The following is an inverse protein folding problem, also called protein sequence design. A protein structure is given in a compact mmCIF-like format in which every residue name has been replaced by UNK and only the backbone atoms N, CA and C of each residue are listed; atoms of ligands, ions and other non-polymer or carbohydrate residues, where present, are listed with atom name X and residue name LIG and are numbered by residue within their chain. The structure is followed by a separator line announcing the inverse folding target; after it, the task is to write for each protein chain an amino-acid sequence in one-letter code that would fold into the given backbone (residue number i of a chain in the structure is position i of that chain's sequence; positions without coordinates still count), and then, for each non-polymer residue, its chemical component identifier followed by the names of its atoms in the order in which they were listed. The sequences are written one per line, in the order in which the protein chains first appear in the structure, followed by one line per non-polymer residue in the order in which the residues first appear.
data_IF_579831193554
#
_entry.id   IF_579831193554
#
_cell.length_a   1.000
_cell.length_b   1.000
_cell.length_c   1.000
_cell.angle_alpha   90.00
_cell.angle_beta   90.00
_cell.angle_gamma   90.00
#
_symmetry.space_group_name_H-M   'P 1'
#
loop_
_entity.id
_entity.type
_entity.pdbx_description
1 polymer ?
#
# COMPACT_ATOMS: atom_id res chain seq x y z
N UNK A 1 -56.80 8.65 -15.25
CA UNK A 1 -56.94 8.52 -16.91
C UNK A 1 -57.21 7.02 -16.77
N UNK A 2 -57.67 6.20 -17.85
CA UNK A 2 -57.47 4.70 -18.35
C UNK A 2 -56.03 4.77 -18.66
N UNK A 3 -55.48 3.36 -18.91
CA UNK A 3 -54.19 2.94 -19.20
C UNK A 3 -54.12 3.57 -20.78
N UNK A 4 -54.93 3.30 -21.30
CA UNK A 4 -55.00 3.64 -23.00
C UNK A 4 -54.73 5.31 -23.00
N UNK A 5 -55.80 5.78 -22.22
CA UNK A 5 -55.31 7.19 -22.66
C UNK A 5 -54.05 7.85 -21.77
N UNK A 6 -53.55 7.32 -20.74
CA UNK A 6 -52.36 7.74 -20.66
C UNK A 6 -51.29 7.07 -21.55
N UNK A 7 -51.13 6.39 -22.60
CA UNK A 7 -50.67 5.67 -23.39
C UNK A 7 -50.70 6.94 -24.29
N UNK A 8 -51.77 7.09 -24.74
CA UNK A 8 -51.94 7.67 -25.04
C UNK A 8 -51.58 9.57 -25.75
N UNK A 9 -51.05 9.98 -24.42
CA UNK A 9 -50.36 11.12 -24.02
C UNK A 9 -48.87 11.46 -24.97
N UNK A 10 -48.76 12.70 -25.45
CA UNK A 10 -47.61 12.73 -25.95
C UNK A 10 -46.52 13.32 -25.20
N UNK A 11 -45.31 12.43 -25.88
CA UNK A 11 -44.29 13.17 -24.61
C UNK A 11 -44.15 14.57 -24.25
N UNK A 12 -44.69 15.48 -25.19
CA UNK A 12 -44.19 16.61 -24.18
C UNK A 12 -45.49 17.12 -23.98
N UNK A 13 -46.92 16.39 -23.74
CA UNK A 13 -47.68 16.92 -23.09
C UNK A 13 -47.23 16.11 -21.29
N UNK A 14 -46.66 15.31 -21.94
CA UNK A 14 -45.94 14.44 -20.17
C UNK A 14 -45.10 15.23 -19.73
N UNK A 15 -44.28 16.31 -20.16
CA UNK A 15 -43.53 17.32 -19.35
C UNK A 15 -44.35 18.78 -18.87
N UNK A 16 -45.67 18.73 -19.24
CA UNK A 16 -46.69 19.78 -18.84
C UNK A 16 -47.12 19.35 -17.60
N UNK A 17 -47.48 17.86 -17.30
CA UNK A 17 -47.61 16.93 -16.03
C UNK A 17 -47.23 18.01 -14.54
N UNK A 18 -48.21 18.99 -13.94
CA UNK A 18 -47.71 18.81 -12.88
C UNK A 18 -47.41 17.61 -11.77
N UNK A 19 -46.61 17.89 -10.91
CA UNK A 19 -46.27 16.93 -9.84
C UNK A 19 -47.12 16.32 -9.16
N UNK A 20 -48.52 16.63 -9.09
CA UNK A 20 -49.39 16.51 -8.01
C UNK A 20 -49.99 15.57 -9.28
N UNK A 21 -50.32 16.44 -10.16
CA UNK A 21 -50.81 14.88 -11.74
C UNK A 21 -50.30 13.74 -11.84
N UNK A 22 -48.54 14.15 -11.91
CA UNK A 22 -47.68 12.90 -11.86
C UNK A 22 -48.03 11.73 -10.71
N UNK A 23 -48.12 12.37 -9.67
CA UNK A 23 -48.21 11.57 -7.84
C UNK A 23 -49.44 10.98 -8.12
N UNK A 24 -50.86 11.10 -8.87
CA UNK A 24 -52.31 10.65 -8.80
C UNK A 24 -52.40 9.88 -10.18
N UNK A 25 -51.15 9.58 -10.92
CA UNK A 25 -51.26 8.75 -11.89
C UNK A 25 -51.96 7.47 -11.55
N UNK A 26 -51.22 6.75 -10.75
CA UNK A 26 -51.44 5.19 -10.04
C UNK A 26 -50.88 3.93 -10.85
N UNK A 27 -50.07 3.11 -10.60
CA UNK A 27 -49.03 2.15 -10.71
C UNK A 27 -49.42 1.68 -12.44
N UNK A 28 -50.99 1.16 -12.47
CA UNK A 28 -51.28 1.06 -14.21
C UNK A 28 -51.41 1.90 -15.04
N UNK A 29 -51.45 3.40 -14.57
CA UNK A 29 -51.26 4.16 -15.73
C UNK A 29 -49.69 4.55 -16.17
N UNK A 30 -48.95 4.59 -14.74
CA UNK A 30 -47.61 4.54 -15.36
C UNK A 30 -46.65 3.42 -15.70
N UNK A 31 -47.50 2.44 -15.46
CA UNK A 31 -46.65 1.26 -16.66
C UNK A 31 -47.29 1.24 -17.74
N UNK A 32 -48.36 1.87 -18.18
CA UNK A 32 -48.98 1.81 -19.29
C UNK A 32 -48.19 3.01 -19.96
N UNK A 33 -47.07 4.38 -19.45
CA UNK A 33 -46.18 5.39 -20.23
C UNK A 33 -45.77 4.21 -21.28
N UNK A 34 -45.37 4.63 -22.12
CA UNK A 34 -44.27 4.71 -23.26
C UNK A 34 -42.98 5.01 -22.76
N UNK A 35 -41.86 4.25 -23.76
CA UNK A 35 -40.47 4.86 -22.60
C UNK A 35 -40.45 6.01 -23.53
N UNK A 36 -40.94 6.73 -24.61
CA UNK A 36 -40.30 7.90 -25.39
C UNK A 36 -41.02 8.88 -24.19
N UNK A 37 -42.23 8.45 -23.68
CA UNK A 37 -43.08 8.94 -22.60
C UNK A 37 -42.29 9.30 -21.22
N UNK A 38 -41.62 8.43 -20.75
CA UNK A 38 -41.05 8.15 -19.17
C UNK A 38 -39.71 8.80 -19.71
N UNK A 39 -38.86 8.94 -20.89
CA UNK A 39 -37.89 9.72 -21.07
C UNK A 39 -38.12 10.87 -21.05
N UNK A 40 -39.39 11.46 -21.06
CA UNK A 40 -39.87 13.02 -20.93
C UNK A 40 -39.87 13.37 -19.72
N UNK A 41 -40.35 12.31 -18.50
CA UNK A 41 -40.31 13.11 -17.28
C UNK A 41 -38.78 14.13 -16.87
N UNK A 42 -39.65 14.97 -16.24
CA UNK A 42 -38.53 15.57 -15.89
C UNK A 42 -37.64 15.59 -14.11
N UNK A 43 -36.75 15.90 -13.32
CA UNK A 43 -36.61 15.54 -11.99
C UNK A 43 -37.51 15.59 -10.98
N UNK A 44 -38.41 16.81 -10.96
CA UNK A 44 -39.70 17.12 -10.10
C UNK A 44 -40.71 15.86 -10.56
N UNK A 45 -41.06 15.40 -11.45
CA UNK A 45 -42.15 14.46 -12.17
C UNK A 45 -41.74 12.82 -11.90
N UNK A 46 -40.40 12.84 -11.97
CA UNK A 46 -39.62 11.54 -11.45
C UNK A 46 -40.04 11.15 -9.89
N UNK A 47 -39.58 12.35 -9.21
CA UNK A 47 -39.63 12.31 -7.62
C UNK A 47 -40.87 12.36 -7.37
N UNK A 48 -42.27 12.74 -7.84
CA UNK A 48 -43.39 12.69 -7.81
C UNK A 48 -43.88 11.12 -7.56
N UNK A 49 -43.21 10.27 -8.49
CA UNK A 49 -43.78 8.79 -8.62
C UNK A 49 -43.43 8.35 -7.02
N UNK A 50 -44.59 7.51 -6.86
CA UNK A 50 -44.36 6.31 -5.72
C UNK A 50 -43.25 5.39 -5.67
N UNK A 51 -42.55 4.43 -5.16
CA UNK A 51 -41.63 3.27 -5.19
C UNK A 51 -42.69 2.12 -5.66
N UNK A 52 -43.74 1.96 -5.71
CA UNK A 52 -44.81 1.19 -5.99
C UNK A 52 -45.11 1.06 -7.62
N UNK A 53 -44.99 2.65 -8.31
CA UNK A 53 -45.13 2.98 -9.65
C UNK A 53 -43.74 2.71 -10.43
N UNK A 54 -42.66 3.54 -9.48
CA UNK A 54 -41.16 3.12 -10.41
C UNK A 54 -41.14 1.63 -10.39
N UNK A 55 -41.71 0.65 -9.57
CA UNK A 55 -41.62 -0.75 -9.58
C UNK A 55 -42.27 -1.31 -10.97
N UNK A 56 -42.73 -0.35 -11.24
CA UNK A 56 -44.22 -1.00 -12.35
C UNK A 56 -43.41 -0.54 -13.84
N UNK A 57 -42.34 0.37 -14.15
CA UNK A 57 -41.66 0.47 -14.81
C UNK A 57 -40.66 -0.64 -15.56
N UNK A 58 -41.01 -0.23 -16.92
CA UNK A 58 -39.85 -1.91 -17.68
C UNK A 58 -38.68 -1.56 -17.40
N UNK A 59 -37.92 -2.41 -18.07
CA UNK A 59 -36.21 -2.03 -17.78
C UNK A 59 -35.93 -1.23 -18.69
N UNK A 60 -36.70 -1.17 -20.37
CA UNK A 60 -36.38 -0.27 -21.31
C UNK A 60 -36.88 1.28 -20.44
N UNK A 61 -37.61 1.19 -19.58
CA UNK A 61 -38.45 2.53 -19.53
C UNK A 61 -37.47 3.20 -18.68
N UNK A 62 -36.75 2.37 -17.40
CA UNK A 62 -35.56 2.99 -16.56
C UNK A 62 -34.35 3.15 -17.47
N UNK A 63 -34.15 2.49 -18.93
CA UNK A 63 -32.97 3.02 -19.36
C UNK A 63 -33.09 4.31 -20.01
N UNK A 64 -34.24 4.13 -20.64
CA UNK A 64 -34.66 5.63 -21.49
C UNK A 64 -35.00 6.81 -20.43
N UNK A 65 -34.94 6.85 -19.28
CA UNK A 65 -34.60 8.24 -18.21
C UNK A 65 -33.92 9.08 -18.00
N UNK A 66 -34.23 10.03 -18.61
CA UNK A 66 -32.96 11.49 -18.63
C UNK A 66 -32.12 11.27 -17.68
N UNK A 67 -31.01 11.64 -18.05
CA UNK A 67 -30.13 11.71 -16.79
C UNK A 67 -30.31 13.10 -16.00
N UNK A 68 -30.52 14.01 -15.97
CA UNK A 68 -31.22 15.33 -16.18
C UNK A 68 -32.48 15.01 -14.85
N UNK A 69 -33.69 13.62 -15.22
CA UNK A 69 -34.59 13.47 -14.21
C UNK A 69 -33.63 12.56 -13.02
N UNK A 70 -32.51 11.77 -12.91
CA UNK A 70 -32.68 11.27 -12.19
C UNK A 70 -31.92 11.56 -10.99
N UNK A 71 -31.80 13.61 -10.47
CA UNK A 71 -31.57 13.99 -9.18
C UNK A 71 -32.65 14.11 -8.61
N UNK A 72 -34.28 13.87 -9.26
CA UNK A 72 -35.14 13.64 -8.33
C UNK A 72 -35.99 12.95 -7.76
N UNK A 73 -34.68 11.65 -7.94
CA UNK A 73 -35.50 9.94 -7.33
C UNK A 73 -35.15 10.21 -6.08
N UNK A 74 -36.08 9.50 -5.41
CA UNK A 74 -35.48 9.40 -3.76
C UNK A 74 -34.78 8.72 -3.59
N UNK A 75 -34.22 8.37 -2.28
CA UNK A 75 -33.76 7.01 -1.58
C UNK A 75 -34.41 5.86 -1.37
N UNK A 76 -35.70 6.31 -1.38
CA UNK A 76 -37.03 4.90 -0.93
C UNK A 76 -37.21 4.65 -2.62
N UNK A 77 -37.15 5.51 -3.64
CA UNK A 77 -37.58 4.94 -5.02
C UNK A 77 -36.10 4.09 -5.00
N UNK A 78 -34.85 4.75 -4.93
CA UNK A 78 -33.73 3.59 -5.05
C UNK A 78 -33.89 2.58 -5.12
N UNK A 79 -34.12 2.59 -3.47
CA UNK A 79 -33.89 1.13 -2.58
C UNK A 79 -35.00 0.65 -3.61
N UNK A 80 -35.93 0.82 -4.15
CA UNK A 80 -37.40 0.29 -4.37
C UNK A 80 -37.31 -0.34 -5.62
N UNK A 81 -36.29 -0.39 -6.51
CA UNK A 81 -35.82 -0.59 -7.70
C UNK A 81 -35.53 -2.43 -7.56
N UNK A 82 -35.97 -2.87 -8.69
CA UNK A 82 -35.87 -4.30 -8.88
C UNK A 82 -34.37 -4.56 -8.83
N UNK A 83 -33.65 -5.80 -8.82
CA UNK A 83 -32.17 -5.76 -9.61
C UNK A 83 -32.00 -5.36 -11.54
N UNK A 84 -33.29 -6.15 -11.71
CA UNK A 84 -33.27 -5.86 -13.42
C UNK A 84 -33.11 -4.49 -13.80
N UNK A 85 -34.07 -3.81 -13.52
CA UNK A 85 -34.27 -2.17 -13.31
C UNK A 85 -33.02 -1.10 -12.89
N UNK A 86 -32.22 -1.88 -11.82
CA UNK A 86 -30.70 -1.26 -11.34
C UNK A 86 -29.76 -1.90 -12.78
N UNK A 87 -29.67 -3.25 -12.70
CA UNK A 87 -29.10 -3.91 -14.25
C UNK A 87 -29.17 -2.86 -15.44
N UNK A 88 -30.44 -2.31 -15.58
CA UNK A 88 -31.08 -1.40 -16.76
C UNK A 88 -30.40 -0.32 -16.80
N UNK A 89 -29.65 0.59 -16.07
CA UNK A 89 -29.58 1.81 -15.87
C UNK A 89 -27.92 1.90 -16.55
N UNK A 90 -27.82 3.17 -17.68
CA UNK A 90 -26.93 3.35 -18.63
C UNK A 90 -25.81 3.39 -17.59
N UNK A 91 -24.57 3.29 -18.29
CA UNK A 91 -23.35 4.28 -17.61
C UNK A 91 -23.70 5.56 -17.69
N UNK A 92 -24.19 5.99 -18.60
CA UNK A 92 -24.25 7.44 -18.11
C UNK A 92 -25.18 7.94 -17.07
N UNK A 93 -26.10 7.18 -16.43
CA UNK A 93 -27.43 7.29 -15.66
C UNK A 93 -26.85 7.08 -14.58
N UNK A 94 -26.03 6.34 -14.30
CA UNK A 94 -25.01 5.67 -12.90
C UNK A 94 -24.00 7.28 -12.54
N UNK A 95 -23.30 6.93 -13.72
CA UNK A 95 -22.45 8.53 -13.70
C UNK A 95 -23.08 9.93 -13.18
N UNK A 96 -24.27 9.79 -13.00
CA UNK A 96 -25.19 11.45 -12.70
C UNK A 96 -25.71 10.74 -11.60
N UNK A 97 -26.19 9.67 -10.91
CA UNK A 97 -26.76 9.36 -9.24
C UNK A 97 -25.78 10.27 -8.46
N UNK A 98 -26.91 10.40 -7.51
CA UNK A 98 -26.00 11.70 -6.45
C UNK A 98 -26.01 10.52 -5.41
N UNK A 99 -24.51 11.07 -4.43
CA UNK A 99 -24.14 10.09 -3.09
C UNK A 99 -25.27 9.36 -1.92
N UNK A 100 -26.46 10.18 -2.09
CA UNK A 100 -27.48 9.71 -1.04
C UNK A 100 -28.06 8.28 -2.20
N UNK A 101 -28.34 8.88 -3.52
CA UNK A 101 -29.01 7.84 -3.95
C UNK A 101 -27.94 6.50 -4.24
N UNK A 102 -27.23 6.66 -4.49
CA UNK A 102 -25.97 5.49 -4.31
C UNK A 102 -25.84 4.60 -3.02
N UNK A 103 -26.12 5.72 -1.51
CA UNK A 103 -25.95 4.99 -0.39
C UNK A 103 -27.02 4.00 -0.48
N UNK A 104 -28.38 4.97 -0.76
CA UNK A 104 -29.35 3.93 -0.94
C UNK A 104 -29.38 2.92 -1.76
N UNK A 105 -28.54 1.90 -2.25
CA UNK A 105 -28.43 1.03 -3.17
C UNK A 105 -28.43 0.30 -2.06
N UNK A 106 -29.35 -1.04 -2.75
CA UNK A 106 -29.33 -2.85 -1.88
C UNK A 106 -27.79 -3.30 -2.48
N UNK A 107 -27.49 -4.56 -1.51
CA UNK A 107 -26.13 -5.08 -2.08
C UNK A 107 -26.51 -6.10 -3.45
N UNK A 108 -27.85 -6.14 -3.26
CA UNK A 108 -28.49 -7.30 -4.37
C UNK A 108 -28.41 -6.54 -5.85
N UNK A 109 -29.36 -4.85 -5.56
CA UNK A 109 -29.35 -4.26 -7.26
C UNK A 109 -27.44 -3.70 -7.43
N UNK A 110 -26.55 -3.76 -6.19
CA UNK A 110 -24.93 -3.05 -6.72
C UNK A 110 -24.63 -4.60 -7.30
N UNK A 111 -24.67 -5.64 -6.86
CA UNK A 111 -24.45 -6.97 -7.30
C UNK A 111 -25.18 -7.23 -8.80
N UNK A 112 -26.45 -6.67 -9.51
CA UNK A 112 -26.69 -6.81 -10.54
C UNK A 112 -26.22 -6.21 -11.30
N UNK A 113 -25.39 -4.55 -11.23
CA UNK A 113 -24.64 -3.99 -12.39
C UNK A 113 -23.52 -4.60 -12.69
N UNK A 114 -23.75 -4.46 -14.11
CA UNK A 114 -22.48 -4.83 -15.04
C UNK A 114 -21.31 -4.40 -14.46
N UNK A 115 -20.32 -4.55 -14.74
CA UNK A 115 -18.79 -3.98 -14.90
C UNK A 115 -18.41 -2.41 -15.40
N UNK A 116 -19.22 -2.56 -16.72
CA UNK A 116 -19.38 -1.12 -17.25
C UNK A 116 -20.25 -0.26 -15.96
N UNK A 117 -21.06 -0.39 -15.74
CA UNK A 117 -21.77 0.35 -14.55
C UNK A 117 -21.07 0.55 -13.36
N UNK A 118 -20.71 -0.15 -12.57
CA UNK A 118 -19.10 -0.17 -11.45
C UNK A 118 -18.31 0.81 -11.95
N UNK A 119 -17.53 0.33 -13.37
CA UNK A 119 -16.38 1.67 -13.93
C UNK A 119 -16.81 2.65 -13.94
N UNK A 120 -18.06 3.11 -13.96
CA UNK A 120 -18.66 4.69 -14.33
C UNK A 120 -18.91 5.23 -12.91
N UNK A 121 -18.96 4.51 -11.83
CA UNK A 121 -18.99 5.28 -10.49
C UNK A 121 -17.78 6.43 -10.80
N UNK A 122 -18.10 8.05 -9.62
CA UNK A 122 -16.65 8.73 -9.40
C UNK A 122 -16.11 8.07 -8.08
N UNK A 123 -15.01 8.60 -7.72
CA UNK A 123 -14.50 8.22 -6.68
C UNK A 123 -15.64 8.83 -5.22
N UNK A 124 -16.22 9.84 -5.69
CA UNK A 124 -17.18 10.48 -4.46
C UNK A 124 -18.33 9.09 -4.22
N UNK A 125 -18.60 8.59 -5.55
CA UNK A 125 -19.77 7.56 -5.48
C UNK A 125 -19.06 6.20 -4.68
N UNK A 126 -17.91 5.78 -4.90
CA UNK A 126 -17.96 4.53 -4.54
C UNK A 126 -17.76 4.86 -3.00
N UNK A 127 -17.05 6.22 -2.34
CA UNK A 127 -17.58 6.31 -1.31
C UNK A 127 -18.31 6.33 -0.80
N UNK A 128 -19.43 6.58 -1.36
CA UNK A 128 -20.71 6.66 -0.57
C UNK A 128 -21.36 4.99 -0.80
N UNK A 129 -21.03 4.23 -1.18
CA UNK A 129 -21.28 2.38 -1.02
C UNK A 129 -21.37 2.42 0.57
N UNK A 130 -22.24 1.36 0.85
CA UNK A 130 -22.57 0.46 2.35
C UNK A 130 -20.83 -0.13 2.14
N UNK A 131 -20.50 -0.85 3.52
CA UNK A 131 -19.98 -2.04 3.42
C UNK A 131 -20.67 -3.08 2.93
N UNK A 132 -21.86 -3.42 3.16
CA UNK A 132 -22.85 -4.30 2.71
C UNK A 132 -22.75 -4.03 0.67
N UNK A 133 -22.97 -3.09 0.03
CA UNK A 133 -22.63 -2.92 -1.33
C UNK A 133 -20.82 -3.77 -1.65
N UNK A 134 -20.29 -3.09 -0.48
CA UNK A 134 -19.03 -3.50 -0.91
C UNK A 134 -18.36 -5.19 -0.98
N UNK A 135 -18.81 -5.75 0.31
CA UNK A 135 -18.86 -6.87 0.47
C UNK A 135 -19.43 -7.66 -0.34
N UNK A 136 -19.97 -7.20 -1.19
CA UNK A 136 -21.65 -7.83 -2.06
C UNK A 136 -20.97 -7.45 -3.49
N UNK A 137 -19.71 -7.38 -3.86
CA UNK A 137 -18.91 -6.98 -5.40
C UNK A 137 -18.88 -8.34 -5.64
N UNK A 138 -18.98 -8.83 -6.94
CA UNK A 138 -18.15 -10.06 -7.67
C UNK A 138 -16.63 -9.62 -7.74
N UNK A 139 -15.80 -10.14 -7.77
CA UNK A 139 -14.33 -10.19 -7.86
C UNK A 139 -14.11 -9.33 -9.72
N UNK A 140 -14.96 -9.80 -10.37
CA UNK A 140 -14.73 -8.84 -12.01
C UNK A 140 -15.73 -7.56 -11.60
N UNK A 141 -16.31 -7.07 -10.61
CA UNK A 141 -16.93 -5.76 -10.17
C UNK A 141 -16.26 -5.20 -9.65
N UNK A 142 -15.18 -5.37 -8.90
CA UNK A 142 -13.75 -4.65 -7.64
C UNK A 142 -12.65 -4.39 -9.03
N UNK A 143 -12.67 -5.18 -9.82
CA UNK A 143 -11.59 -5.14 -10.45
C UNK A 143 -11.87 -3.89 -11.72
N UNK A 144 -13.37 -4.15 -12.00
CA UNK A 144 -13.75 -2.78 -12.82
C UNK A 144 -13.61 -1.37 -12.43
N UNK A 145 -14.00 -1.28 -11.08
CA UNK A 145 -13.60 0.03 -10.47
C UNK A 145 -12.54 0.70 -11.30
N UNK A 146 -12.51 2.26 -11.63
CA UNK A 146 -11.52 2.42 -12.01
C UNK A 146 -10.05 3.16 -10.98
N UNK A 147 -9.06 3.05 -11.49
CA UNK A 147 -8.39 3.59 -10.49
C UNK A 147 -8.13 5.18 -9.88
N UNK A 148 -8.86 5.65 -10.20
CA UNK A 148 -9.46 7.10 -10.07
C UNK A 148 -10.60 6.58 -8.96
N UNK A 149 -11.31 6.02 -9.08
CA UNK A 149 -12.95 5.71 -8.50
C UNK A 149 -12.20 4.76 -6.34
N UNK A 150 -11.19 3.93 -6.97
CA UNK A 150 -10.75 3.12 -5.59
C UNK A 150 -10.63 4.42 -4.77
N UNK A 151 -9.54 5.88 -4.99
CA UNK A 151 -9.09 6.47 -4.01
C UNK A 151 -10.12 7.05 -3.00
N UNK A 152 -11.62 6.97 -3.61
CA UNK A 152 -12.87 7.33 -3.23
C UNK A 152 -13.29 6.29 -1.73
N UNK A 153 -12.76 5.15 -1.44
CA UNK A 153 -13.13 3.71 -0.77
C UNK A 153 -12.60 4.23 0.59
N UNK A 154 -13.64 4.08 1.36
CA UNK A 154 -13.17 4.62 2.77
C UNK A 154 -12.46 3.02 3.83
N UNK A 155 -12.11 3.58 4.40
CA UNK A 155 -10.77 2.52 5.54
C UNK A 155 -11.91 1.40 5.55
N UNK A 156 -13.55 1.53 6.60
CA UNK A 156 -14.29 0.54 6.61
C UNK A 156 -14.82 -0.35 5.25
N UNK A 157 -14.92 0.27 4.12
CA UNK A 157 -15.15 -0.56 2.48
C UNK A 157 -13.98 -1.06 2.39
N UNK A 158 -12.46 -0.77 2.77
CA UNK A 158 -12.01 -1.89 2.23
C UNK A 158 -11.23 -2.74 2.89
N UNK A 159 -11.80 -2.80 4.53
CA UNK A 159 -11.56 -4.38 5.39
C UNK A 159 -12.81 -5.15 4.77
N UNK A 160 -13.80 -4.23 4.09
CA UNK A 160 -15.14 -5.23 3.14
C UNK A 160 -14.90 -5.79 2.01
N UNK A 161 -13.87 -5.30 1.20
CA UNK A 161 -14.03 -6.12 -0.21
C UNK A 161 -14.09 -7.61 0.11
N UNK A 162 -12.41 -7.88 1.31
CA UNK A 162 -12.59 -9.45 1.25
C UNK A 162 -11.71 -10.00 0.09
N UNK A 163 -10.42 -10.79 0.73
CA UNK A 163 -9.62 -11.28 0.37
C UNK A 163 -9.21 -11.09 -1.90
N UNK A 164 -10.48 -12.16 -2.01
CA UNK A 164 -10.57 -12.51 -3.12
C UNK A 164 -10.70 -11.43 -4.18
N UNK A 165 -11.27 -10.10 -3.83
CA UNK A 165 -12.09 -8.76 -4.23
C UNK A 165 -10.24 -8.23 -4.50
N UNK A 166 -10.05 -8.07 -3.19
CA UNK A 166 -8.28 -7.19 -3.32
C UNK A 166 -7.25 -7.90 -4.21
N UNK A 167 -7.05 -9.27 -4.05
CA UNK A 167 -6.43 -10.20 -5.07
C UNK A 167 -6.60 -10.14 -6.05
N UNK A 168 -7.80 -9.50 -6.78
CA UNK A 168 -8.69 -9.02 -8.43
C UNK A 168 -8.45 -7.93 -8.59
N UNK A 169 -7.77 -6.73 -7.79
CA UNK A 169 -7.61 -5.64 -8.37
C UNK A 169 -6.12 -5.62 -9.08
N UNK A 170 -6.28 -4.64 -10.28
CA UNK A 170 -5.06 -4.50 -10.87
C UNK A 170 -3.89 -3.89 -10.18
N UNK A 171 -2.63 -3.99 -10.51
CA UNK A 171 -2.10 -3.30 -9.91
C UNK A 171 -2.17 -1.55 -10.06
N UNK A 172 -2.70 -1.48 -10.81
CA UNK A 172 -2.88 -0.27 -11.63
C UNK A 172 -3.91 0.87 -10.01
N UNK A 173 -4.68 -0.24 -10.24
CA UNK A 173 -5.70 -0.19 -8.64
C UNK A 173 -5.33 0.11 -7.38
N UNK A 174 -4.38 -1.01 -7.43
CA UNK A 174 -3.27 -0.78 -5.97
C UNK A 174 -2.24 -0.01 -5.81
N UNK A 175 -1.93 0.74 -6.73
CA UNK A 175 -0.99 1.87 -6.98
C UNK A 175 -1.59 2.72 -6.90
N UNK A 176 -2.99 2.81 -6.50
CA UNK A 176 -4.02 4.49 -6.24
C UNK A 176 -3.85 4.34 -4.98
N UNK A 177 -4.22 3.07 -4.27
CA UNK A 177 -4.64 3.18 -2.62
C UNK A 177 -3.51 4.52 -2.17
N UNK A 178 -4.44 5.06 -1.37
CA UNK A 178 -3.63 5.79 -0.33
C UNK A 178 -2.98 5.53 1.33
N UNK A 179 -2.69 6.03 1.60
CA UNK A 179 -1.81 5.65 2.93
C UNK A 179 -3.16 4.82 4.21
N UNK A 180 -3.74 5.25 4.10
CA UNK A 180 -4.96 4.85 5.17
C UNK A 180 -6.01 4.19 4.06
N UNK A 181 -5.84 3.91 3.48
CA UNK A 181 -6.42 2.26 2.61
C UNK A 181 -5.97 1.38 2.64
N UNK A 182 -4.20 1.46 2.34
CA UNK A 182 -3.11 0.89 2.09
C UNK A 182 -3.28 -0.03 4.19
N UNK A 183 -3.03 1.07 4.73
CA UNK A 183 -3.70 0.70 6.15
C UNK A 183 -4.87 0.22 6.74
N UNK A 184 -5.33 0.16 6.20
CA UNK A 184 -6.69 -0.79 6.60
C UNK A 184 -7.08 -2.46 5.44
N UNK A 185 -5.61 -2.79 4.89
CA UNK A 185 -5.76 -4.24 4.43
C UNK A 185 -5.55 -4.53 5.16
N UNK A 186 -6.05 -5.92 5.54
CA UNK A 186 -5.80 -7.19 6.76
C UNK A 186 -4.53 -8.20 5.70
N UNK A 187 -3.54 -8.77 7.46
CA UNK A 187 -2.36 -9.73 6.62
C UNK A 187 -2.92 -10.26 5.38
N UNK A 188 -4.16 -11.06 5.59
CA UNK A 188 -4.46 -12.01 4.70
C UNK A 188 -4.71 -11.31 3.56
N UNK A 189 -5.62 -9.79 3.34
CA UNK A 189 -5.42 -9.53 1.72
C UNK A 189 -4.01 -9.05 1.30
N UNK A 190 -3.17 -8.28 2.38
CA UNK A 190 -1.68 -8.31 1.85
C UNK A 190 -1.32 -9.59 1.56
N UNK A 191 -1.01 -10.52 1.86
CA UNK A 191 -0.47 -12.06 1.40
C UNK A 191 -1.16 -12.33 0.20
N UNK A 192 -2.22 -11.99 0.13
CA UNK A 192 -3.21 -12.06 -1.60
C UNK A 192 -2.74 -11.19 -2.69
N UNK A 193 -2.03 -10.45 -2.40
CA UNK A 193 -0.92 -9.30 -3.45
C UNK A 193 0.06 -9.85 -4.59
N UNK A 194 0.11 -9.72 -5.60
CA UNK A 194 1.23 -10.15 -6.03
C UNK A 194 2.44 -9.14 -6.00
N UNK A 195 3.66 -10.02 -6.25
CA UNK A 195 4.83 -9.06 -6.40
C UNK A 195 4.72 -7.98 -6.88
N UNK A 196 4.36 -7.76 -8.27
CA UNK A 196 4.21 -6.30 -8.67
C UNK A 196 2.98 -5.75 -8.39
N UNK A 197 1.94 -6.09 -7.69
CA UNK A 197 0.95 -5.52 -7.08
C UNK A 197 1.93 -4.66 -5.52
N UNK A 198 2.38 -5.39 -4.90
CA UNK A 198 3.55 -4.59 -3.90
C UNK A 198 4.52 -4.08 -4.19
N UNK A 199 5.28 -4.04 -5.33
CA UNK A 199 6.44 -2.96 -5.99
C UNK A 199 5.63 -1.91 -6.58
N UNK A 200 3.73 -1.64 -6.65
CA UNK A 200 3.32 -0.52 -7.46
C UNK A 200 2.34 0.00 -6.37
N UNK A 201 2.17 -0.38 -5.07
CA UNK A 201 2.17 0.64 -3.62
C UNK A 201 2.94 2.43 -3.69
N UNK A 202 2.37 3.04 -4.00
CA UNK A 202 3.51 3.99 -4.05
C UNK A 202 3.69 4.50 -2.89
N UNK A 203 4.74 5.02 -2.82
CA UNK A 203 5.84 5.22 -1.80
C UNK A 203 5.04 6.47 -0.63
N UNK A 204 4.26 7.35 -0.77
CA UNK A 204 3.47 7.73 0.37
C UNK A 204 2.17 6.74 1.12
N UNK A 205 1.90 6.05 0.49
CA UNK A 205 0.92 4.59 0.80
C UNK A 205 1.66 3.84 1.87
N UNK A 206 3.35 3.52 1.85
CA UNK A 206 4.11 2.55 2.57
C UNK A 206 3.85 3.04 4.22
N UNK A 207 3.41 4.56 4.09
CA UNK A 207 4.00 4.64 5.71
C UNK A 207 2.21 4.32 6.66
N UNK A 208 1.50 3.73 5.61
CA UNK A 208 0.05 3.29 6.48
C UNK A 208 0.56 1.66 6.92
N UNK A 209 1.09 1.11 5.93
CA UNK A 209 1.35 0.06 6.87
C UNK A 209 1.73 -0.47 7.90
N UNK A 210 1.09 -1.39 9.05
CA UNK A 210 1.50 -1.58 10.08
C UNK A 210 2.60 -2.63 10.32
N UNK A 211 3.07 -2.86 11.56
CA UNK A 211 4.11 -3.12 11.79
C UNK A 211 3.70 -4.86 11.57
N UNK A 212 2.64 -5.53 12.42
CA UNK A 212 2.12 -6.75 11.52
C UNK A 212 2.04 -6.78 10.55
N UNK A 213 1.52 -6.20 9.36
CA UNK A 213 1.64 -5.90 7.87
C UNK A 213 2.67 -6.36 7.22
N UNK A 214 3.50 -5.86 7.74
CA UNK A 214 5.13 -5.97 7.47
C UNK A 214 5.62 -7.13 7.50
N UNK A 215 5.29 -7.52 9.37
CA UNK A 215 5.86 -9.23 9.21
C UNK A 215 5.51 -9.99 8.43
N UNK A 216 3.75 -10.07 7.89
CA UNK A 216 3.51 -10.71 7.22
C UNK A 216 3.26 -11.03 5.50
N UNK A 217 4.35 -9.56 5.13
CA UNK A 217 4.45 -9.84 3.81
C UNK A 217 5.52 -11.59 3.73
N UNK A 218 5.43 -12.19 2.42
CA UNK A 218 6.33 -13.35 1.93
C UNK A 218 7.77 -12.78 2.24
N UNK A 219 8.85 -13.33 1.83
CA UNK A 219 10.29 -13.26 0.99
C UNK A 219 10.53 -12.08 0.07
N UNK A 220 9.70 -13.17 -0.82
CA UNK A 220 9.15 -12.73 -2.24
C UNK A 220 8.61 -10.98 -2.26
N UNK A 221 7.37 -11.27 -1.23
CA UNK A 221 6.90 -9.52 -1.75
C UNK A 221 7.86 -8.43 -1.02
N UNK A 222 8.66 -9.06 0.21
CA UNK A 222 9.38 -8.25 0.39
C UNK A 222 10.92 -7.72 -0.48
N UNK A 223 11.20 -8.33 -1.31
CA UNK A 223 12.36 -8.74 -2.04
C UNK A 223 11.38 -7.91 -3.50
N UNK A 224 10.03 -7.69 -3.21
CA UNK A 224 9.82 -7.00 -4.44
C UNK A 224 9.58 -5.28 -4.36
N UNK A 225 9.53 -4.78 -2.97
CA UNK A 225 9.37 -3.41 -2.50
C UNK A 225 10.95 -2.94 -3.40
N UNK A 226 10.61 -1.89 -4.29
CA UNK A 226 11.39 -0.82 -4.96
C UNK A 226 12.75 -0.29 -3.94
N UNK A 227 13.59 -0.07 -4.53
CA UNK A 227 14.60 0.83 -3.74
C UNK A 227 14.28 2.14 -3.44
N UNK A 228 12.96 2.96 -3.50
CA UNK A 228 12.68 3.78 -3.53
C UNK A 228 11.48 3.86 -2.28
N UNK A 229 10.97 2.82 -2.41
CA UNK A 229 10.40 1.79 -1.27
C UNK A 229 10.58 1.76 0.11
N UNK A 230 11.82 1.29 0.06
CA UNK A 230 12.79 0.41 0.90
C UNK A 230 13.15 1.70 1.67
N UNK A 231 13.48 2.74 0.80
CA UNK A 231 13.99 4.29 1.48
C UNK A 231 12.97 5.03 2.44
N UNK A 232 11.64 4.55 1.72
CA UNK A 232 10.68 5.47 2.81
C UNK A 232 9.96 4.90 3.72
N UNK A 233 10.16 3.40 4.37
CA UNK A 233 9.62 2.72 5.23
C UNK A 233 9.88 3.48 6.32
N UNK A 234 9.44 3.42 7.80
CA UNK A 234 9.79 3.80 9.09
C UNK A 234 10.62 2.70 10.08
N UNK A 235 11.08 3.13 10.82
CA UNK A 235 11.90 2.51 11.53
C UNK A 235 11.12 1.09 11.95
N UNK A 236 9.88 2.03 12.58
CA UNK A 236 9.22 0.52 13.74
C UNK A 236 9.02 -0.20 12.16
N UNK A 237 8.55 0.25 10.89
CA UNK A 237 8.35 -1.20 10.02
C UNK A 237 9.59 -1.83 9.33
N UNK A 238 10.59 -1.46 9.61
CA UNK A 238 12.13 -2.18 9.47
C UNK A 238 12.12 -2.95 10.17
N UNK A 239 12.06 -2.67 12.19
CA UNK A 239 11.86 -3.73 13.29
C UNK A 239 11.10 -4.48 13.16
N UNK A 240 9.96 -4.50 12.58
CA UNK A 240 8.73 -5.97 12.18
C UNK A 240 9.80 -6.68 11.18
N UNK A 241 10.49 -6.43 10.26
CA UNK A 241 11.17 -7.25 9.33
C UNK A 241 11.68 -8.63 10.04
N UNK A 242 10.64 -9.86 9.65
CA UNK A 242 11.28 -10.80 9.84
C UNK A 242 13.07 -10.91 9.46
N UNK A 243 14.29 -11.66 10.23
CA UNK A 243 15.02 -11.91 9.31
C UNK A 243 15.69 -12.66 7.92
N UNK A 244 13.87 -13.34 7.50
CA UNK A 244 14.42 -14.15 6.32
C UNK A 244 13.76 -12.96 5.31
N UNK A 245 13.13 -11.95 5.41
CA UNK A 245 12.69 -11.11 4.54
C UNK A 245 13.86 -10.28 4.64
N UNK A 246 14.67 -9.75 5.55
CA UNK A 246 15.69 -8.69 5.21
C UNK A 246 16.58 -9.58 4.58
N UNK A 247 17.03 -11.06 4.54
CA UNK A 247 17.60 -11.68 3.85
C UNK A 247 17.78 -11.70 2.48
N UNK A 248 16.30 -11.66 2.00
CA UNK A 248 15.75 -11.49 0.18
C UNK A 248 16.01 -10.60 -0.41
N UNK A 249 16.16 -9.46 0.85
CA UNK A 249 16.39 -8.13 0.14
C UNK A 249 17.38 -8.37 -1.23
N UNK A 250 17.39 -7.60 -2.28
CA UNK A 250 18.83 -7.13 -2.77
C UNK A 250 19.63 -6.26 -2.07
N UNK A 251 20.84 -6.53 -2.74
CA UNK A 251 21.93 -5.61 -2.18
C UNK A 251 21.83 -3.86 -2.96
N UNK A 252 20.71 -3.90 -3.67
CA UNK A 252 19.89 -2.09 -4.06
C UNK A 252 19.57 -1.71 -2.94
N UNK A 253 18.62 -2.90 -2.14
CA UNK A 253 17.55 -2.14 -1.33
C UNK A 253 18.40 -2.27 0.01
N UNK A 254 19.05 -2.73 0.10
CA UNK A 254 19.91 -2.87 1.38
C UNK A 254 20.84 -1.71 1.49
N UNK A 255 21.56 -1.42 0.41
CA UNK A 255 22.37 0.04 0.16
C UNK A 255 21.38 1.09 0.20
N UNK A 256 19.89 1.05 0.45
CA UNK A 256 19.30 1.92 0.02
C UNK A 256 19.00 2.60 1.82
N UNK A 257 18.93 1.79 1.97
CA UNK A 257 18.27 2.34 3.66
C UNK A 257 19.55 3.09 4.22
N UNK A 258 19.10 4.20 5.44
CA UNK A 258 19.41 5.08 6.09
C UNK A 258 20.09 4.44 7.10
N UNK A 259 20.95 5.41 8.12
CA UNK A 259 21.46 5.10 9.12
C UNK A 259 20.90 5.05 10.38
N UNK A 260 19.32 5.75 10.26
CA UNK A 260 18.49 5.76 11.38
C UNK A 260 17.54 3.96 11.19
N UNK A 261 17.60 3.89 9.83
CA UNK A 261 16.84 2.40 9.63
C UNK A 261 17.71 1.14 9.87
N UNK A 262 19.25 1.22 9.40
CA UNK A 262 19.78 0.42 9.82
C UNK A 262 19.87 0.37 11.00
N UNK A 263 19.68 1.16 12.60
CA UNK A 263 19.99 0.97 13.82
C UNK A 263 18.50 0.67 14.06
N UNK A 264 17.32 0.36 13.37
CA UNK A 264 16.25 -0.20 13.59
C UNK A 264 16.22 -1.23 13.50
N UNK A 265 17.01 -2.29 12.53
CA UNK A 265 16.96 -3.84 12.33
C UNK A 265 17.53 -4.54 13.89
N UNK A 266 16.71 -5.39 13.78
CA UNK A 266 16.94 -6.54 15.10
C UNK A 266 18.37 -7.18 14.86
N UNK A 267 18.92 -7.49 15.86
CA UNK A 267 20.47 -8.14 15.93
C UNK A 267 20.14 -9.54 14.76
N UNK A 268 18.97 -10.48 14.66
CA UNK A 268 18.70 -10.99 13.95
C UNK A 268 18.75 -11.12 12.70
N UNK A 269 17.89 -9.65 12.20
CA UNK A 269 18.45 -9.43 10.64
C UNK A 269 20.04 -9.21 10.29
N UNK A 270 20.50 -8.13 11.48
CA UNK A 270 21.79 -8.27 11.22
C UNK A 270 22.73 -9.71 10.79
N UNK A 271 22.30 -10.92 11.66
CA UNK A 271 23.05 -11.75 11.52
C UNK A 271 22.37 -12.87 10.15
N UNK A 272 21.26 -12.26 9.75
CA UNK A 272 20.82 -13.15 8.58
C UNK A 272 21.24 -12.06 7.02
N UNK A 273 21.96 -11.18 7.33
CA UNK A 273 22.32 -10.81 6.30
C UNK A 273 23.56 -11.39 5.37
N UNK A 274 23.38 -11.50 3.94
CA UNK A 274 24.61 -12.37 3.49
C UNK A 274 25.83 -11.29 3.33
N UNK A 275 27.01 -12.05 2.95
CA UNK A 275 28.59 -10.72 3.08
C UNK A 275 28.03 -9.84 1.85
N UNK A 276 27.47 -10.30 0.61
CA UNK A 276 27.18 -9.07 -0.04
C UNK A 276 26.30 -8.35 0.26
N UNK A 277 25.14 -8.31 0.76
CA UNK A 277 24.36 -7.43 1.29
C UNK A 277 25.30 -6.38 2.30
N UNK A 278 26.41 -6.92 2.92
CA UNK A 278 26.97 -6.33 4.09
C UNK A 278 27.51 -5.19 3.14
N UNK A 279 28.70 -5.67 2.23
CA UNK A 279 29.16 -5.42 1.74
C UNK A 279 28.59 -3.92 0.70
N UNK A 280 26.83 -3.68 0.52
CA UNK A 280 25.75 -3.21 -0.11
C UNK A 280 25.85 -2.03 0.94
N UNK A 281 25.91 -1.97 1.94
CA UNK A 281 25.85 -0.72 3.07
C UNK A 281 26.52 0.12 2.42
N UNK A 282 26.10 1.17 2.98
CA UNK A 282 26.60 2.67 2.17
C UNK A 282 26.90 3.07 3.83
N UNK A 283 28.35 3.70 3.44
CA UNK A 283 29.25 4.04 4.51
C UNK A 283 28.19 4.88 5.80
N UNK A 284 27.43 5.51 5.01
CA UNK A 284 26.43 6.80 5.85
C UNK A 284 25.85 5.93 6.97
N UNK A 285 25.26 4.65 6.33
CA UNK A 285 24.09 3.60 7.00
C UNK A 285 24.97 2.50 7.95
N UNK A 286 26.52 2.70 7.61
CA UNK A 286 27.30 1.73 8.55
C UNK A 286 27.04 2.32 9.93
N UNK A 287 27.97 3.62 9.79
CA UNK A 287 27.24 4.20 11.29
C UNK A 287 25.90 4.74 12.27
N UNK A 288 25.09 4.28 11.79
CA UNK A 288 23.81 3.64 12.20
C UNK A 288 23.67 2.20 13.16
N UNK A 289 24.79 1.60 12.60
CA UNK A 289 24.60 0.11 13.65
C UNK A 289 24.91 0.54 14.59
N UNK A 290 24.10 -0.13 15.96
CA UNK A 290 24.28 -0.32 17.01
C UNK A 290 25.38 -0.81 17.88
N UNK A 291 26.23 -0.99 18.90
CA UNK A 291 27.16 -1.77 19.20
C UNK A 291 26.73 -3.31 19.43
N UNK A 292 25.32 -3.76 19.85
CA UNK A 292 24.78 -5.09 19.67
C UNK A 292 24.64 -5.27 18.59
N UNK A 293 24.27 -4.96 17.46
CA UNK A 293 24.21 -5.49 15.95
C UNK A 293 25.58 -5.73 15.06
N UNK A 294 26.78 -4.71 15.57
CA UNK A 294 27.93 -5.06 15.67
C UNK A 294 28.81 -6.37 16.01
N UNK A 295 28.38 -6.40 17.29
CA UNK A 295 28.54 -7.80 17.97
C UNK A 295 27.75 -9.13 17.38
N UNK A 296 26.71 -8.86 16.75
CA UNK A 296 25.70 -10.08 15.91
C UNK A 296 26.43 -10.47 15.00
N UNK A 297 27.20 -9.69 14.20
CA UNK A 297 28.21 -9.93 12.74
C UNK A 297 28.89 -11.27 13.06
N UNK A 298 28.69 -12.35 11.91
CA UNK A 298 30.10 -13.17 11.75
C UNK A 298 31.44 -12.70 11.48
N UNK A 299 32.66 -13.41 11.79
CA UNK A 299 33.69 -12.84 11.15
C UNK A 299 34.00 -12.37 9.53
N UNK A 300 33.00 -13.43 8.87
CA UNK A 300 33.06 -13.51 7.36
C UNK A 300 32.06 -11.98 6.70
N UNK A 301 30.74 -11.72 7.64
CA UNK A 301 30.13 -10.48 7.22
C UNK A 301 31.13 -9.49 7.68
N UNK A 302 31.93 -9.81 8.87
CA UNK A 302 33.24 -8.10 9.25
C UNK A 302 34.04 -8.47 8.12
N UNK A 303 34.39 -9.46 7.84
CA UNK A 303 35.49 -9.60 6.81
C UNK A 303 34.86 -8.99 5.41
N UNK A 304 33.69 -8.79 5.10
CA UNK A 304 32.88 -8.21 3.71
C UNK A 304 32.49 -6.76 3.87
N UNK A 305 32.77 -6.05 5.18
CA UNK A 305 33.36 -4.69 5.33
C UNK A 305 34.60 -4.70 3.94
N UNK A 306 33.74 -2.94 2.89
CA UNK A 306 34.94 -2.42 2.65
C UNK A 306 35.92 -1.78 3.74
N UNK A 307 37.36 -1.22 3.24
CA UNK A 307 37.96 -0.03 3.87
C UNK A 307 37.65 1.01 4.00
N UNK A 308 36.58 1.32 3.08
CA UNK A 308 35.49 2.70 3.58
C UNK A 308 35.05 2.78 4.37
N UNK A 309 33.99 1.70 4.55
CA UNK A 309 32.99 0.95 5.42
C UNK A 309 33.72 0.71 6.74
N UNK A 310 35.33 0.11 6.86
CA UNK A 310 35.89 0.04 7.85
C UNK A 310 35.98 1.74 8.80
N UNK A 311 36.63 2.51 7.20
CA UNK A 311 36.94 3.65 8.06
C UNK A 311 35.56 4.70 8.99
N UNK A 312 34.22 4.05 8.46
CA UNK A 312 32.75 4.73 8.56
C UNK A 312 32.58 4.25 10.07
N UNK A 313 33.47 3.48 10.76
CA UNK A 313 33.01 2.61 12.41
C UNK A 313 33.68 3.55 13.26
N UNK A 314 32.82 3.98 14.14
CA UNK A 314 32.69 4.65 14.85
C UNK A 314 34.25 3.62 16.44
N UNK A 315 34.28 4.33 17.20
CA UNK A 315 34.99 3.98 18.37
C UNK A 315 34.29 2.62 19.18
N UNK A 316 32.87 3.17 19.39
CA UNK A 316 32.05 2.23 20.16
C UNK A 316 32.02 0.64 19.37
N UNK A 317 32.04 0.89 17.93
CA UNK A 317 31.58 -0.10 17.08
C UNK A 317 32.51 -0.71 17.07
N UNK A 318 33.40 -0.22 16.80
CA UNK A 318 34.68 -1.04 16.92
C UNK A 318 35.45 -1.54 18.22
N UNK A 319 35.47 -1.29 19.06
CA UNK A 319 35.06 -1.60 20.29
C UNK A 319 33.91 -3.12 20.68
N UNK A 320 32.91 -3.15 19.82
CA UNK A 320 31.93 -3.86 19.79
C UNK A 320 32.72 -5.14 18.84
N UNK A 321 33.33 -5.51 18.43
CA UNK A 321 33.97 -6.25 17.05
C UNK A 321 34.57 -7.03 18.09
N UNK A 322 34.54 -8.73 18.27
CA UNK A 322 35.36 -9.51 18.90
C UNK A 322 36.93 -9.49 18.15
N UNK A 323 37.83 -10.08 19.01
CA UNK A 323 39.37 -9.66 18.58
C UNK A 323 39.62 -11.16 17.94
N UNK A 324 38.81 -11.92 17.10
CA UNK A 324 38.59 -12.63 16.16
C UNK A 324 38.18 -12.14 14.99
N UNK A 325 37.19 -11.25 15.05
CA UNK A 325 36.59 -10.53 13.82
C UNK A 325 37.83 -9.47 13.51
N UNK A 326 38.58 -8.63 14.50
CA UNK A 326 39.52 -7.84 14.26
C UNK A 326 40.71 -8.68 13.50
N UNK A 327 40.90 -9.82 14.05
CA UNK A 327 42.55 -10.44 12.96
C UNK A 327 41.39 -11.16 11.49
N UNK A 328 40.40 -10.86 11.44
CA UNK A 328 40.08 -11.00 9.87
C UNK A 328 40.69 -9.80 9.14
N UNK A 329 40.28 -8.63 9.58
CA UNK A 329 40.43 -7.68 8.83
C UNK A 329 41.35 -7.35 7.50
N UNK A 330 41.72 -7.37 6.63
CA UNK A 330 42.96 -6.73 5.45
C UNK A 330 43.65 -5.71 5.95
N UNK A 331 45.03 -5.80 5.53
CA UNK A 331 45.60 -4.38 5.72
C UNK A 331 45.03 -3.72 5.18
N UNK A 332 44.13 -3.22 4.18
CA UNK A 332 43.53 -2.08 3.94
C UNK A 332 42.38 -1.52 4.80
N UNK A 333 41.76 -2.39 5.45
CA UNK A 333 41.01 -2.19 6.90
C UNK A 333 41.42 -1.53 8.20
N UNK A 334 43.05 -2.03 8.48
CA UNK A 334 43.51 -1.94 9.65
C UNK A 334 44.01 -0.40 9.19
N UNK A 335 44.60 -0.63 7.83
CA UNK A 335 44.99 1.49 7.57
C UNK A 335 44.42 2.17 7.74
N UNK A 336 42.63 1.59 7.46
CA UNK A 336 41.59 2.77 7.37
C UNK A 336 41.27 2.92 8.71
N UNK A 337 41.12 2.49 9.69
CA UNK A 337 40.69 2.79 10.95
C UNK A 337 41.34 4.23 10.97
N UNK A 338 40.04 4.29 11.49
CA UNK A 338 40.31 6.33 11.36
C UNK A 338 40.78 6.62 13.18
N UNK A 339 41.85 7.85 13.36
CA UNK A 339 42.45 8.08 14.46
C UNK A 339 41.44 8.01 15.47
N UNK A 340 40.61 8.89 15.17
CA UNK A 340 39.22 8.51 16.62
C UNK A 340 38.45 7.25 16.26
N UNK A 341 38.86 6.17 15.55
CA UNK A 341 37.76 4.52 16.25
C UNK A 341 38.99 4.18 16.87
N UNK A 342 40.44 3.98 16.89
CA UNK A 342 41.52 3.79 17.49
C UNK A 342 41.12 3.52 18.67
N UNK A 343 40.38 4.36 19.67
CA UNK A 343 39.82 4.30 21.58
C UNK A 343 39.01 2.98 21.29
N UNK A 344 38.34 2.49 20.54
CA UNK A 344 37.74 1.16 20.56
C UNK A 344 38.73 -0.27 20.32
N UNK A 345 40.13 0.34 20.13
CA UNK A 345 41.20 -0.95 19.68
C UNK A 345 41.26 -1.52 21.26
N UNK A 346 41.25 -2.92 21.93
CA UNK A 346 41.70 -2.92 22.69
C UNK A 346 43.48 -3.39 22.64
N UNK A 347 44.06 -3.53 23.20
CA UNK A 347 45.60 -4.35 23.61
C UNK A 347 45.67 -5.70 23.33
N UNK A 348 44.72 -6.35 23.58
CA UNK A 348 44.54 -7.98 22.79
C UNK A 348 44.42 -7.92 21.50
N UNK A 349 43.66 -6.99 21.25
CA UNK A 349 43.41 -6.90 19.30
C UNK A 349 44.51 -6.40 18.97
N UNK A 350 44.89 -5.38 19.32
CA UNK A 350 46.51 -5.30 18.56
C UNK A 350 47.56 -6.37 18.66
N UNK A 351 47.74 -7.59 19.92
CA UNK A 351 48.03 -8.14 20.29
C UNK A 351 48.13 -9.46 19.21
N UNK A 352 46.58 -9.85 18.54
CA UNK A 352 46.52 -10.46 17.95
C UNK A 352 46.50 -10.43 16.32
N UNK A 353 47.33 -9.32 15.95
CA UNK A 353 47.66 -9.01 14.43
C UNK A 353 48.24 -9.66 13.78
N UNK A 354 48.47 -10.03 12.79
CA UNK A 354 49.52 -10.71 12.12
C UNK A 354 50.30 -9.54 11.83
N UNK A 355 51.21 -9.84 11.27
CA UNK A 355 52.66 -9.14 10.95
C UNK A 355 52.48 -8.13 9.56
N UNK A 356 51.63 -8.26 8.95
CA UNK A 356 50.75 -7.78 7.43
C UNK A 356 50.38 -6.66 7.89
N UNK A 357 48.88 -7.09 9.17
CA UNK A 357 48.31 -6.00 9.62
C UNK A 357 49.13 -4.75 10.65
N UNK A 358 50.16 -5.43 10.98
CA UNK A 358 50.54 -4.91 12.22
C UNK A 358 51.36 -3.40 11.25
N UNK A 359 52.23 -3.65 10.30
CA UNK A 359 52.74 -3.32 9.48
C UNK A 359 52.26 -1.88 8.62
N UNK A 360 50.43 -2.79 8.25
CA UNK A 360 49.47 -2.04 7.46
C UNK A 360 49.16 -0.23 8.48
N UNK A 361 49.92 -0.34 9.97
CA UNK A 361 49.51 0.62 11.23
C UNK A 361 50.13 1.68 10.67
N UNK A 362 49.25 3.17 10.29
CA UNK A 362 49.84 4.40 9.94
C UNK A 362 51.07 5.13 10.92
N UNK A 363 51.53 5.64 10.45
CA UNK A 363 52.46 6.50 11.20
C UNK A 363 51.30 7.81 12.03
N UNK A 364 50.21 8.38 11.63
CA UNK A 364 49.18 8.88 12.03
C UNK A 364 48.14 7.98 12.69
N UNK A 365 48.14 6.55 12.68
CA UNK A 365 47.40 5.89 13.62
C UNK A 365 48.30 5.87 15.12
N UNK A 366 49.26 5.46 15.03
CA UNK A 366 50.80 5.33 15.86
C UNK A 366 50.81 6.59 16.89
N UNK A 367 50.46 7.64 16.16
CA UNK A 367 50.49 9.09 16.83
C UNK A 367 49.23 9.40 17.59
N UNK A 368 47.98 8.85 17.48
CA UNK A 368 46.93 8.85 17.87
C UNK A 368 46.13 8.12 18.93
N UNK A 369 47.33 6.60 19.02
CA UNK A 369 46.99 5.72 20.09
C UNK A 369 47.36 6.57 21.39
N UNK A 370 46.86 5.50 22.53
CA UNK A 370 47.14 5.46 23.79
C UNK A 370 48.90 4.95 24.02
N UNK A 371 49.12 5.59 25.08
CA UNK A 371 50.57 4.59 25.76
C UNK A 371 50.37 2.84 25.75
N UNK A 372 49.24 2.51 25.65
CA UNK A 372 49.01 1.03 26.47
C UNK A 372 49.47 0.23 24.86
N UNK A 373 48.30 0.68 24.15
CA UNK A 373 48.55 0.81 22.46
C UNK A 373 49.87 0.55 21.89
N UNK A 374 50.26 1.69 21.86
CA UNK A 374 51.68 1.53 21.15
C UNK A 374 52.75 0.80 21.82
N UNK A 375 52.42 0.23 23.05
CA UNK A 375 53.31 -0.89 24.25
C UNK A 375 52.77 -2.10 23.31
N UNK A 376 51.47 -2.15 22.96
CA UNK A 376 51.21 -3.57 22.25
C UNK A 376 51.40 -3.70 21.08
N UNK A 377 51.43 -2.88 20.42
CA UNK A 377 52.01 -2.60 19.01
C UNK A 377 53.55 -2.75 18.98
N UNK A 378 54.48 -2.65 19.69
CA UNK A 378 55.66 -3.40 19.55
C UNK A 378 55.56 -4.14 20.20
N UNK A 379 55.25 -4.79 21.06
CA UNK A 379 55.18 -6.09 21.79
C UNK A 379 55.01 -7.34 20.76
N UNK A 380 53.96 -6.94 19.90
CA UNK A 380 53.53 -8.19 19.11
C UNK A 380 54.37 -7.93 17.54
N UNK A 381 55.24 -6.80 17.84
CA UNK A 381 55.89 -6.42 16.10
C UNK A 381 56.80 -7.58 16.73
N UNK A 382 57.55 -7.68 18.22
CA UNK A 382 58.71 -8.47 18.12
C UNK A 382 57.89 -10.13 18.44
N UNK A 383 56.79 -9.94 18.40
CA UNK A 383 56.71 -11.59 18.49
C UNK A 383 56.04 -12.34 17.35
N UNK A 384 56.17 -11.55 16.01
CA UNK A 384 55.44 -11.99 15.10
C UNK A 384 56.87 -12.18 14.21
#
# INVERSE_FOLDING_TARGET
LSTTQAAALSAKSITGLTTAQVGVLGSANVAALSTAQVGALNSTQIGALSSAELAGLSTADVAAINTAALGGLSEANVAALSSDQAAALTTAQVATLKTTQIHALTSTQVGALSTSQVGAFSSTQVGALTTDNVAGLSTTQAAALSSKSITGLTTAQVGALGSANVAALSTAQVGALNSAQVGALSSAELAGLSTADIAAINTAALGGLSETNVATLSSDQAAALTTAQVATLKTTQIHALTSTQVGALSTSQVGAFSATQVGALTTDNVAGLSTTQIGALSTKSVTGLSTAQVGALSSTQVEALSSTQTAALTSSQIGALSTADIAVFSTDDIAAITTTALAGLSTTDIGSLSSGQLQAITTTQLQAMNTDQVAAVIAAYHAA
#
